data_IF_729159416231
#
_entry.id   IF_729159416231
#
_cell.length_a   1.000
_cell.length_b   1.000
_cell.length_c   1.000
_cell.angle_alpha   90.00
_cell.angle_beta   90.00
_cell.angle_gamma   90.00
#
_symmetry.space_group_name_H-M   'P 1'
#
loop_
_entity.id
_entity.type
_entity.pdbx_description
1 polymer ?
#
# COMPACT_ATOMS: atom_id res chain seq x y z
N UNK A 1 -3.24 -14.10 -8.49
CA UNK A 1 -4.18 -12.79 -8.62
C UNK A 1 -4.82 -12.17 -7.93
N UNK A 2 -6.11 -13.11 -8.01
CA UNK A 2 -7.07 -12.84 -7.42
C UNK A 2 -7.40 -12.79 -5.48
N UNK A 3 -6.26 -13.67 -5.09
CA UNK A 3 -6.41 -14.03 -3.86
C UNK A 3 -5.16 -12.84 -3.34
N UNK A 4 -4.21 -11.90 -3.93
CA UNK A 4 -3.37 -10.61 -3.26
C UNK A 4 -4.99 -9.98 -3.23
N UNK A 5 -5.54 -9.37 -4.46
CA UNK A 5 -6.28 -8.67 -4.14
C UNK A 5 -8.02 -8.66 -2.82
N UNK A 6 -7.96 -9.75 -3.03
CA UNK A 6 -9.00 -10.01 -1.89
C UNK A 6 -8.48 -10.29 -0.63
N UNK A 7 -7.36 -10.65 -0.22
CA UNK A 7 -6.50 -10.37 0.89
C UNK A 7 -5.71 -9.56 1.44
N UNK A 8 -4.70 -9.28 0.61
CA UNK A 8 -3.69 -8.16 1.23
C UNK A 8 -4.08 -7.14 0.58
N UNK A 9 -4.69 -7.10 -0.82
CA UNK A 9 -4.98 -5.43 -1.23
C UNK A 9 -6.86 -4.83 -0.92
N UNK A 10 -7.36 -6.08 0.28
CA UNK A 10 -8.40 -5.26 0.75
C UNK A 10 -8.70 -4.16 0.99
N UNK A 11 -9.42 -3.21 0.58
CA UNK A 11 -9.45 -2.05 1.25
C UNK A 11 -9.63 -1.86 2.77
N UNK A 12 -10.21 -2.68 3.75
CA UNK A 12 -10.39 -2.47 4.98
C UNK A 12 -8.60 -3.07 5.77
N UNK A 13 -8.00 -3.98 4.74
CA UNK A 13 -6.77 -4.55 5.40
C UNK A 13 -5.36 -3.28 5.31
N UNK A 14 -5.29 -2.51 3.88
CA UNK A 14 -4.89 -1.50 3.37
C UNK A 14 -5.19 -0.19 4.75
N UNK A 15 -6.45 0.15 5.11
CA UNK A 15 -7.03 0.97 5.83
C UNK A 15 -6.22 1.23 7.27
N UNK A 16 -6.45 -0.57 7.71
CA UNK A 16 -5.30 -1.06 9.28
C UNK A 16 -4.12 -0.54 9.12
N UNK A 17 -3.48 -1.09 8.05
CA UNK A 17 -2.18 -1.53 7.87
C UNK A 17 -1.32 0.32 7.63
N UNK A 18 -2.85 1.29 7.13
CA UNK A 18 -2.11 2.65 7.06
C UNK A 18 -2.34 3.58 8.13
N UNK A 19 -3.12 3.20 9.36
CA UNK A 19 -3.49 3.71 10.23
C UNK A 19 -2.44 3.62 11.73
N UNK A 20 -2.19 2.44 11.57
CA UNK A 20 -0.99 1.43 12.50
C UNK A 20 0.82 2.30 11.65
N UNK A 21 0.55 2.01 10.70
CA UNK A 21 1.95 2.72 10.07
C UNK A 21 2.26 4.24 9.98
N UNK A 22 1.10 4.95 9.93
CA UNK A 22 0.90 6.08 10.34
C UNK A 22 1.38 6.79 11.82
N UNK A 23 0.69 6.16 12.73
CA UNK A 23 0.43 6.14 14.19
C UNK A 23 2.16 6.04 14.34
N UNK A 24 2.38 5.03 14.34
CA UNK A 24 4.16 4.55 14.49
C UNK A 24 4.82 5.88 14.12
N UNK A 25 4.66 6.15 12.92
CA UNK A 25 5.78 7.29 11.96
C UNK A 25 5.47 8.39 13.02
N UNK A 26 4.21 8.88 13.35
CA UNK A 26 4.18 9.86 14.22
C UNK A 26 4.69 10.26 15.58
N UNK A 27 4.61 8.93 16.13
CA UNK A 27 4.99 8.63 17.52
C UNK A 27 6.44 8.35 17.40
N UNK A 28 7.11 7.94 16.04
CA UNK A 28 8.49 7.85 16.59
C UNK A 28 9.77 8.48 17.09
N UNK A 29 9.23 9.64 17.36
CA UNK A 29 10.42 10.56 18.39
C UNK A 29 10.23 10.35 19.47
N UNK A 30 9.15 9.82 20.21
CA UNK A 30 8.56 9.92 21.60
C UNK A 30 9.06 8.44 22.01
N UNK A 31 8.84 7.33 21.14
CA UNK A 31 8.98 5.76 21.50
C UNK A 31 10.23 5.29 20.88
N UNK A 32 10.92 5.87 20.04
CA UNK A 32 12.02 6.23 19.25
C UNK A 32 12.00 4.08 18.85
N UNK A 33 11.28 3.56 18.02
CA UNK A 33 10.42 2.57 17.51
C UNK A 33 11.14 1.84 16.73
N UNK A 34 12.23 3.00 16.31
CA UNK A 34 12.96 2.53 14.65
C UNK A 34 14.50 2.88 15.37
N UNK A 35 15.06 3.18 16.41
CA UNK A 35 16.40 3.01 17.06
C UNK A 35 16.52 1.79 17.81
N UNK A 36 16.39 0.75 16.91
CA UNK A 36 16.82 -0.76 17.26
C UNK A 36 18.27 -0.66 17.96
N UNK A 37 18.83 -0.23 19.06
CA UNK A 37 20.02 -0.23 19.78
C UNK A 37 20.44 -1.71 20.30
N UNK A 38 19.63 -2.56 20.67
CA UNK A 38 19.85 -3.71 20.98
C UNK A 38 19.15 -4.89 20.60
N UNK A 39 19.48 -6.15 20.91
CA UNK A 39 18.14 -7.19 20.58
C UNK A 39 17.52 -7.32 21.44
N UNK A 40 18.20 -7.01 22.53
CA UNK A 40 16.65 -7.53 23.43
C UNK A 40 15.43 -6.62 23.58
N UNK A 41 15.80 -5.27 23.29
CA UNK A 41 14.57 -3.90 22.80
C UNK A 41 14.19 -4.61 21.47
N UNK A 42 14.91 -5.16 20.60
CA UNK A 42 13.74 -5.72 19.57
C UNK A 42 13.02 -6.62 20.16
N UNK A 43 13.44 -7.76 20.73
CA UNK A 43 12.61 -8.70 21.10
C UNK A 43 11.69 -8.61 22.06
N UNK A 44 11.62 -7.35 23.21
CA UNK A 44 10.46 -6.66 23.98
C UNK A 44 9.57 -5.99 22.87
N UNK A 45 9.49 -5.68 21.56
CA UNK A 45 8.93 -4.55 21.17
C UNK A 45 7.83 -6.11 19.80
N UNK A 46 6.88 -6.46 21.44
CA UNK A 46 5.78 -7.17 20.52
C UNK A 46 4.67 -6.35 19.75
N UNK A 47 3.49 -6.98 18.96
CA UNK A 47 2.57 -6.04 18.52
C UNK A 47 1.87 -5.55 19.15
N UNK A 48 1.46 -6.17 20.34
CA UNK A 48 0.80 -6.02 21.85
C UNK A 48 1.12 -4.37 22.94
N UNK A 49 2.90 -4.83 22.91
CA UNK A 49 3.83 -3.36 23.59
C UNK A 49 3.57 -2.14 22.59
N UNK A 50 3.77 -2.40 21.32
CA UNK A 50 3.81 -1.79 20.65
C UNK A 50 2.16 -0.17 21.06
N UNK A 51 1.41 -1.29 20.35
CA UNK A 51 0.21 -1.17 20.67
C UNK A 51 -0.55 -0.22 21.72
N UNK A 52 0.02 -0.88 22.61
CA UNK A 52 -0.56 -0.59 24.29
C UNK A 52 0.31 1.06 23.96
N UNK A 53 1.90 1.02 23.54
CA UNK A 53 2.57 2.17 24.21
C UNK A 53 2.03 3.09 22.96
N UNK A 54 1.32 2.79 21.70
CA UNK A 54 0.70 3.97 20.86
C UNK A 54 -0.25 4.42 21.51
N UNK A 55 -1.64 3.67 22.45
CA UNK A 55 -2.45 3.87 23.44
C UNK A 55 -2.13 4.78 24.60
N UNK A 56 -1.21 4.73 24.94
CA UNK A 56 -0.58 5.53 26.69
C UNK A 56 -0.18 6.69 25.89
N UNK A 57 0.28 7.25 25.04
CA UNK A 57 0.78 8.38 24.26
C UNK A 57 0.13 9.33 24.79
N UNK A 58 1.20 9.90 26.07
CA UNK A 58 0.88 11.89 26.20
C UNK A 58 0.15 12.64 24.65
N UNK A 59 -1.16 13.17 24.62
CA UNK A 59 -1.18 14.13 23.49
C UNK A 59 -0.41 15.46 23.95
N UNK A 60 0.54 15.60 24.35
CA UNK A 60 1.03 16.88 24.23
C UNK A 60 1.75 18.31 22.90
N UNK A 61 1.56 17.12 21.88
CA UNK A 61 1.32 17.87 20.81
C UNK A 61 0.32 17.44 19.78
N UNK A 62 -0.03 17.90 18.73
CA UNK A 62 -0.70 17.80 17.78
C UNK A 62 -0.41 16.17 17.17
N UNK A 63 0.64 15.79 17.00
CA UNK A 63 1.13 14.54 16.25
C UNK A 63 1.20 13.71 16.96
N UNK A 64 1.39 13.69 18.44
CA UNK A 64 1.12 12.71 19.34
C UNK A 64 -0.35 12.52 19.67
N UNK A 65 -1.13 13.05 19.45
CA UNK A 65 -2.21 13.00 19.86
C UNK A 65 -3.47 12.31 18.73
N UNK A 66 -2.54 12.72 17.28
CA UNK A 66 -2.88 12.24 16.09
C UNK A 66 -2.52 10.71 15.99
N UNK A 67 -1.52 10.52 16.53
CA UNK A 67 -0.49 9.23 16.66
C UNK A 67 -1.83 8.24 17.50
N UNK A 68 -2.12 8.82 18.87
CA UNK A 68 -2.79 7.81 19.96
C UNK A 68 -4.31 7.91 19.27
N UNK A 69 -5.07 8.55 18.52
CA UNK A 69 -6.41 8.51 17.95
C UNK A 69 -6.36 7.83 16.67
N UNK A 70 -4.92 7.49 15.88
CA UNK A 70 -4.85 6.35 14.93
C UNK A 70 -4.92 5.22 15.60
N UNK A 71 -3.73 5.21 16.69
CA UNK A 71 -3.92 3.81 17.15
C UNK A 71 -4.94 3.20 18.24
N UNK A 72 -5.93 3.80 18.90
CA UNK A 72 -7.35 4.16 19.26
C UNK A 72 -8.43 3.46 18.47
N UNK A 73 -7.93 4.04 17.40
CA UNK A 73 -8.90 4.06 16.47
C UNK A 73 -8.53 2.42 15.62
N UNK A 74 -7.95 1.96 15.30
CA UNK A 74 -7.43 0.73 14.89
C UNK A 74 -7.43 -0.42 16.06
N UNK A 75 -7.61 -0.48 17.20
CA UNK A 75 -7.90 -1.08 18.34
C UNK A 75 -9.91 -1.44 18.03
N UNK A 76 -9.96 -0.26 18.12
CA UNK A 76 -11.33 0.03 18.33
C UNK A 76 -12.21 -0.35 16.78
N UNK A 77 -11.31 -0.86 15.88
CA UNK A 77 -12.21 -1.15 14.59
C UNK A 77 -12.40 0.22 13.87
N UNK A 78 -12.13 1.49 14.58
CA UNK A 78 -12.78 2.09 13.53
C UNK A 78 -12.00 2.89 12.89
N UNK A 79 -11.74 2.09 11.92
CA UNK A 79 -11.00 2.51 10.50
C UNK A 79 -11.51 3.56 9.60
N UNK A 80 -9.95 4.08 9.15
CA UNK A 80 -10.75 4.84 8.18
C UNK A 80 -10.97 4.23 6.43
N UNK A 81 -11.88 5.14 5.96
CA UNK A 81 -12.87 4.55 4.86
C UNK A 81 -12.13 4.88 3.01
N UNK A 82 -12.00 4.15 2.63
CA UNK A 82 -11.81 4.13 0.97
C UNK A 82 -12.92 4.66 0.60
N UNK A 83 -12.10 6.45 -0.23
CA UNK A 83 -13.30 7.20 -0.78
C UNK A 83 -12.71 6.75 -2.41
N UNK A 84 -11.99 6.79 -2.51
CA UNK A 84 -11.39 6.88 -3.73
C UNK A 84 -10.24 5.73 -4.16
N UNK A 85 -10.83 4.86 -5.66
CA UNK A 85 -9.86 4.29 -5.94
C UNK A 85 -9.67 4.24 -7.38
N UNK A 86 -8.24 4.02 -8.26
CA UNK A 86 -8.52 3.91 -9.12
C UNK A 86 -7.09 2.75 -9.62
N UNK A 87 -7.19 1.76 -10.44
CA UNK A 87 -6.48 1.23 -11.09
C UNK A 87 -5.29 1.83 -12.16
N UNK A 88 -4.45 2.04 -11.57
CA UNK A 88 -3.46 2.17 -13.08
C UNK A 88 -2.80 1.40 -13.79
N UNK A 89 -2.86 2.09 -14.66
CA UNK A 89 -2.36 0.41 -16.50
C UNK A 89 -0.54 0.83 -15.94
N UNK A 90 -0.07 -0.28 -16.11
CA UNK A 90 0.94 -1.19 -16.55
C UNK A 90 2.03 -0.68 -17.18
N UNK A 91 1.80 0.59 -18.60
CA UNK A 91 2.40 1.74 -18.89
C UNK A 91 3.36 2.46 -18.75
N UNK A 92 2.70 3.09 -17.52
CA UNK A 92 3.78 4.03 -16.99
C UNK A 92 4.10 4.03 -15.50
N UNK A 93 5.21 3.44 -16.10
CA UNK A 93 6.36 3.00 -14.74
C UNK A 93 7.15 4.72 -14.27
N UNK A 94 7.17 5.62 -14.34
CA UNK A 94 7.23 6.79 -14.28
C UNK A 94 6.14 7.47 -13.20
N UNK A 95 4.69 7.09 -13.86
CA UNK A 95 3.71 7.59 -12.80
C UNK A 95 3.80 6.97 -11.31
N UNK A 96 4.27 5.58 -11.15
CA UNK A 96 4.37 4.58 -10.45
C UNK A 96 5.56 4.78 -9.58
N UNK A 97 6.87 5.56 -9.93
CA UNK A 97 7.91 6.33 -9.42
C UNK A 97 7.66 7.75 -8.66
N UNK A 98 6.80 8.29 -9.38
CA UNK A 98 6.42 10.13 -8.88
C UNK A 98 5.27 9.38 -7.71
N UNK A 99 4.47 7.88 -8.02
CA UNK A 99 3.49 8.25 -6.54
C UNK A 99 4.85 7.21 -5.46
N UNK A 100 5.34 6.83 -5.61
CA UNK A 100 6.20 6.28 -4.67
C UNK A 100 6.96 7.13 -3.48
N UNK A 101 7.13 8.51 -4.45
CA UNK A 101 7.96 9.51 -3.30
C UNK A 101 6.79 9.95 -2.30
N UNK A 102 7.54 9.76 -1.17
CA UNK A 102 6.61 10.72 0.10
C UNK A 102 5.81 11.76 -0.04
N UNK A 103 6.59 12.73 -0.61
CA UNK A 103 6.71 14.22 -0.66
C UNK A 103 5.34 14.69 -1.87
N UNK A 104 5.36 14.08 -2.96
CA UNK A 104 4.34 13.72 -3.57
C UNK A 104 2.77 13.41 -2.98
N UNK A 105 2.82 12.24 -2.55
CA UNK A 105 1.82 11.68 -1.35
C UNK A 105 1.24 13.04 -0.82
N UNK A 106 2.10 13.77 0.17
CA UNK A 106 1.90 14.77 0.85
C UNK A 106 1.38 15.85 0.26
N UNK A 107 2.23 16.36 -1.14
CA UNK A 107 1.46 17.25 -1.70
C UNK A 107 -0.12 17.18 -2.46
N UNK A 108 -0.48 15.73 -2.74
CA UNK A 108 -1.28 15.40 -2.98
C UNK A 108 -2.59 15.37 -2.11
N UNK A 109 -2.42 14.90 -1.26
CA UNK A 109 -3.04 14.98 0.15
C UNK A 109 -3.18 16.48 0.53
N UNK A 110 -2.39 17.69 0.29
CA UNK A 110 -2.76 18.84 0.78
C UNK A 110 -3.59 19.31 -0.35
N UNK A 111 -3.50 19.11 -1.51
CA UNK A 111 -4.25 19.57 -2.48
C UNK A 111 -5.97 18.88 -2.70
N UNK A 112 -5.95 17.60 -1.94
CA UNK A 112 -7.52 16.88 -2.00
C UNK A 112 -8.02 17.45 -0.74
N UNK A 113 -7.29 18.22 0.63
CA UNK A 113 -8.11 18.15 1.79
C UNK A 113 -7.80 20.11 1.26
N UNK A 114 -7.39 20.78 0.55
CA UNK A 114 -7.48 22.11 0.54
C UNK A 114 -9.22 22.31 -0.13
N UNK A 115 -9.43 21.14 -1.44
CA UNK A 115 -10.34 21.06 -2.64
C UNK A 115 -11.66 20.82 -1.13
N UNK A 116 -11.41 19.74 -0.82
CA UNK A 116 -12.45 18.97 0.07
C UNK A 116 -12.89 20.01 1.08
N UNK A 117 -11.70 21.00 1.84
CA UNK A 117 -12.28 22.03 3.08
C UNK A 117 -12.11 21.08 4.27
N UNK A 118 -10.70 20.38 4.25
CA UNK A 118 -10.79 19.06 5.64
C UNK A 118 -9.37 19.29 5.40
N UNK A 119 -8.82 19.07 7.15
CA UNK A 119 -7.76 19.21 7.75
C UNK A 119 -6.59 17.79 6.65
N UNK A 120 -5.27 18.04 6.45
CA UNK A 120 -4.64 16.93 5.65
C UNK A 120 -4.20 16.43 6.42
N UNK A 121 -4.29 15.95 7.41
CA UNK A 121 -3.74 14.63 8.71
C UNK A 121 -5.62 13.52 8.71
N UNK A 122 -6.38 14.07 7.84
CA UNK A 122 -7.29 13.25 7.68
C UNK A 122 -7.44 12.70 6.31
N UNK A 123 -6.26 12.72 5.47
CA UNK A 123 -6.04 12.36 4.43
C UNK A 123 -4.95 11.63 3.97
N UNK A 124 -5.24 10.19 3.85
CA UNK A 124 -4.46 9.11 3.37
C UNK A 124 -4.28 8.54 2.08
N UNK A 125 -3.10 8.76 0.90
CA UNK A 125 -2.94 8.43 -0.08
C UNK A 125 -2.24 6.91 0.21
N UNK A 126 -2.77 6.15 -0.43
CA UNK A 126 -2.42 4.58 -0.52
C UNK A 126 -2.11 4.09 -1.76
N UNK A 127 -0.72 3.93 -2.12
CA UNK A 127 -0.29 3.05 -3.68
C UNK A 127 0.88 2.33 -2.85
N UNK A 128 -0.16 1.19 -2.46
CA UNK A 128 0.81 -0.19 -2.70
C UNK A 128 1.51 -0.91 -3.88
N UNK A 129 3.02 -0.77 -3.38
CA UNK A 129 4.08 -1.02 -4.18
C UNK A 129 4.44 -2.68 -3.80
N UNK A 130 3.66 -3.33 -3.68
CA UNK A 130 4.08 -4.55 -3.67
C UNK A 130 3.89 -5.67 -5.46
N UNK A 131 4.73 -6.46 -5.49
CA UNK A 131 4.59 -7.36 -6.69
C UNK A 131 3.82 -8.21 -6.57
N UNK A 132 3.04 -8.53 -7.38
CA UNK A 132 1.68 -9.32 -7.43
C UNK A 132 1.72 -10.99 -7.35
N UNK A 133 3.53 -11.20 -7.17
CA UNK A 133 4.18 -12.37 -6.91
C UNK A 133 5.13 -12.12 -5.50
N UNK A 134 5.23 -12.60 -4.77
CA UNK A 134 5.70 -12.37 -3.21
C UNK A 134 7.50 -12.72 -3.20
N UNK A 135 8.19 -13.29 -4.23
CA UNK A 135 9.30 -13.87 -4.63
C UNK A 135 9.95 -13.27 -5.55
N UNK A 136 9.77 -12.10 -5.96
CA UNK A 136 10.58 -11.11 -6.91
C UNK A 136 11.17 -10.39 -6.37
N UNK A 137 11.82 -10.28 -5.38
CA UNK A 137 11.87 -9.21 -4.58
C UNK A 137 13.72 -9.09 -5.40
N UNK A 138 14.62 -9.96 -6.37
CA UNK A 138 15.44 -9.73 -7.32
C UNK A 138 14.80 -9.38 -8.63
N UNK A 139 15.20 -8.57 -9.21
CA UNK A 139 14.71 -8.04 -10.85
C UNK A 139 15.06 -8.69 -11.40
N UNK A 140 16.40 -9.79 -11.21
CA UNK A 140 16.96 -10.92 -11.78
C UNK A 140 16.43 -12.46 -12.00
N UNK A 141 15.78 -12.61 -11.09
CA UNK A 141 15.25 -13.99 -10.90
C UNK A 141 14.13 -14.80 -11.79
N UNK A 142 13.33 -14.05 -12.21
CA UNK A 142 13.00 -14.65 -13.77
C UNK A 142 13.06 -14.00 -14.94
N UNK A 143 14.02 -13.70 -15.10
CA UNK A 143 14.39 -13.08 -16.92
C UNK A 143 14.09 -14.32 -17.83
N UNK A 144 14.27 -15.09 -17.00
CA UNK A 144 14.09 -16.43 -18.31
C UNK A 144 13.59 -17.80 -17.79
N UNK A 145 12.67 -18.78 -18.21
CA UNK A 145 12.16 -19.59 -17.87
C UNK A 145 12.94 -20.96 -18.65
N UNK A 146 13.48 -21.39 -18.21
CA UNK A 146 14.10 -23.25 -19.31
C UNK A 146 12.76 -23.76 -18.94
N UNK A 147 12.64 -23.74 -20.95
CA UNK A 147 11.45 -24.70 -21.62
C UNK A 147 12.24 -26.17 -21.82
N UNK A 148 11.44 -27.18 -21.67
CA UNK A 148 11.89 -28.35 -22.11
C UNK A 148 11.65 -28.96 -23.60
N UNK A 149 11.47 -29.21 -24.74
CA UNK A 149 10.61 -29.32 -25.66
C UNK A 149 10.78 -30.79 -25.40
N UNK A 150 9.08 -31.31 -25.70
CA UNK A 150 8.65 -32.48 -25.40
C UNK A 150 8.58 -33.52 -27.35
N UNK A 151 9.67 -32.57 -27.56
CA UNK A 151 9.06 -33.22 -29.18
C UNK A 151 9.69 -34.85 -28.69
N UNK A 152 9.04 -36.38 -29.40
CA UNK A 152 9.12 -37.72 -29.40
C UNK A 152 10.97 -37.97 -29.97
N UNK A 153 11.17 -37.05 -30.95
CA UNK A 153 12.26 -37.43 -31.49
C UNK A 153 13.81 -36.52 -31.22
N UNK A 154 13.19 -35.07 -30.32
CA UNK A 154 14.64 -34.43 -29.97
C UNK A 154 15.03 -34.87 -29.15
N UNK A 155 16.37 -34.78 -28.79
CA UNK A 155 17.34 -35.05 -27.56
C UNK A 155 17.11 -34.22 -26.41
N UNK A 156 17.35 -35.23 -24.99
CA UNK A 156 16.87 -34.35 -24.13
C UNK A 156 17.54 -33.64 -23.25
N UNK A 157 18.17 -32.87 -24.55
CA UNK A 157 19.40 -32.03 -23.90
C UNK A 157 19.11 -30.68 -23.96
N UNK A 158 18.35 -30.48 -25.00
CA UNK A 158 17.90 -28.93 -25.51
C UNK A 158 17.13 -28.46 -24.53
N UNK A 159 16.91 -27.83 -22.91
CA UNK A 159 16.71 -26.43 -22.75
C UNK A 159 17.22 -25.54 -23.29
N UNK A 160 16.23 -24.74 -23.82
CA UNK A 160 16.11 -23.14 -24.12
C UNK A 160 15.50 -22.49 -23.35
N UNK A 161 16.60 -21.21 -22.90
CA UNK A 161 15.89 -20.26 -22.12
C UNK A 161 15.20 -19.02 -22.73
N UNK A 162 13.97 -19.27 -22.31
CA UNK A 162 13.05 -18.13 -23.00
C UNK A 162 12.88 -17.23 -22.16
N UNK A 163 12.84 -15.85 -22.39
CA UNK A 163 12.75 -14.33 -21.28
C UNK A 163 11.21 -14.79 -21.42
N UNK A 164 10.90 -14.65 -19.57
CA UNK A 164 10.01 -14.52 -19.29
C UNK A 164 8.94 -13.62 -19.86
N UNK A 165 9.35 -12.90 -21.02
CA UNK A 165 8.38 -11.54 -20.88
C UNK A 165 7.63 -12.48 -22.22
N UNK A 166 8.38 -13.53 -22.94
CA UNK A 166 7.70 -14.25 -23.91
C UNK A 166 6.67 -15.09 -23.91
N UNK A 167 6.36 -15.18 -22.57
CA UNK A 167 5.91 -16.45 -21.94
C UNK A 167 4.76 -15.66 -21.66
N UNK A 168 3.62 -16.12 -22.76
CA UNK A 168 2.06 -15.30 -22.53
C UNK A 168 1.44 -14.96 -21.24
N UNK A 169 1.29 -16.55 -20.37
CA UNK A 169 0.72 -16.55 -19.20
C UNK A 169 1.94 -16.16 -17.99
N UNK A 170 2.95 -15.78 -18.08
CA UNK A 170 4.00 -15.45 -17.33
C UNK A 170 4.17 -13.95 -17.29
N UNK A 171 3.96 -13.20 -18.57
CA UNK A 171 3.55 -11.97 -18.85
C UNK A 171 2.31 -11.20 -18.47
N UNK A 172 1.50 -12.11 -18.16
CA UNK A 172 0.43 -11.76 -17.40
C UNK A 172 -0.02 -12.30 -15.89
N UNK A 173 1.15 -12.76 -15.38
CA UNK A 173 1.10 -13.42 -14.28
C UNK A 173 1.75 -12.14 -13.35
N UNK A 174 3.17 -11.65 -14.24
CA UNK A 174 3.61 -10.48 -13.13
C UNK A 174 3.53 -9.18 -13.27
N UNK A 175 2.28 -9.14 -13.51
CA UNK A 175 1.79 -7.31 -13.10
C UNK A 175 1.91 -6.73 -12.28
N UNK A 176 2.53 -5.64 -12.17
CA UNK A 176 2.45 -4.89 -11.14
C UNK A 176 1.14 -4.45 -10.85
N UNK A 177 0.24 -4.39 -10.42
CA UNK A 177 -0.81 -3.87 -10.28
C UNK A 177 -0.69 -2.46 -9.43
N UNK A 178 -0.61 -1.46 -10.02
CA UNK A 178 -0.69 -0.01 -9.09
C UNK A 178 -1.92 0.18 -9.32
N UNK A 179 -2.12 0.27 -7.72
CA UNK A 179 -3.43 0.81 -7.04
C UNK A 179 -3.24 2.21 -6.58
N UNK A 180 -3.71 3.14 -7.05
CA UNK A 180 -4.07 4.58 -6.31
C UNK A 180 -5.35 4.37 -5.21
N UNK A 181 -5.13 4.67 -4.05
CA UNK A 181 -6.26 4.78 -2.96
C UNK A 181 -6.07 6.10 -2.36
N UNK A 182 -7.51 7.01 -1.96
CA UNK A 182 -7.67 7.74 -1.10
C UNK A 182 -8.64 7.26 0.33
N UNK A 183 -7.92 7.73 1.02
CA UNK A 183 -8.73 7.20 2.67
C UNK A 183 -8.77 8.67 3.31
N UNK A 184 -10.15 8.40 4.14
CA UNK A 184 -10.18 10.09 4.96
C UNK A 184 -11.30 8.89 6.13
N UNK A 185 -11.56 9.77 7.21
CA UNK A 185 -12.55 9.98 8.03
C UNK A 185 -13.90 9.26 8.16
N UNK A 186 -14.72 8.51 7.95
CA UNK A 186 -16.17 8.38 7.65
C UNK A 186 -17.11 9.60 7.59
N UNK A 187 -16.55 10.75 8.60
CA UNK A 187 -17.15 11.83 8.78
C UNK A 187 -16.80 13.04 7.34
N UNK A 188 -15.79 12.61 6.26
CA UNK A 188 -15.22 13.62 5.58
C UNK A 188 -15.19 13.01 4.56
N UNK A 189 -16.20 11.94 4.27
CA UNK A 189 -16.52 10.38 3.07
C UNK A 189 -16.60 11.71 1.82
N UNK A 190 -17.71 12.34 1.73
CA UNK A 190 -18.47 12.98 0.68
C UNK A 190 -17.60 13.71 -0.27
N UNK A 191 -17.08 14.40 0.43
CA UNK A 191 -16.60 15.82 0.37
C UNK A 191 -15.02 15.82 -0.45
N UNK A 192 -14.08 14.48 0.31
CA UNK A 192 -12.90 14.18 0.05
C UNK A 192 -13.08 13.12 -1.54
N UNK A 193 -13.75 12.20 -1.65
CA UNK A 193 -14.20 11.62 -2.89
C UNK A 193 -14.52 12.67 -4.24
N UNK A 194 -15.64 13.78 -3.63
CA UNK A 194 -16.03 14.72 -5.20
C UNK A 194 -14.42 15.36 -5.47
N UNK A 195 -13.61 15.83 -4.23
CA UNK A 195 -12.36 16.73 -4.24
C UNK A 195 -11.15 15.53 -4.99
N UNK A 196 -11.29 13.95 -4.64
CA UNK A 196 -10.41 13.04 -5.45
C UNK A 196 -10.67 12.86 -6.62
N UNK A 197 -12.05 12.67 -7.39
CA UNK A 197 -12.71 12.25 -8.51
C UNK A 197 -12.07 13.61 -9.13
N UNK A 198 -12.24 14.97 -8.61
CA UNK A 198 -11.77 16.41 -9.64
C UNK A 198 -10.05 16.41 -10.32
N UNK A 199 -9.39 15.82 -9.04
CA UNK A 199 -7.78 15.45 -9.27
C UNK A 199 -7.45 14.73 -10.05
N UNK A 200 -8.00 13.34 -10.10
CA UNK A 200 -7.73 11.79 -10.27
C UNK A 200 -8.43 11.42 -11.69
N UNK A 201 -9.93 12.22 -11.94
CA UNK A 201 -10.91 11.75 -12.77
C UNK A 201 -11.73 10.95 -11.80
N UNK A 202 -12.78 10.51 -12.69
CA UNK A 202 -14.14 9.76 -12.27
C UNK A 202 -13.25 7.82 -11.72
N UNK A 203 -13.17 7.53 -10.66
CA UNK A 203 -13.02 6.12 -10.68
C UNK A 203 -13.64 5.09 -11.56
N UNK A 204 -12.47 4.16 -11.68
CA UNK A 204 -12.76 3.11 -13.29
C UNK A 204 -14.12 2.04 -12.96
N UNK A 205 -14.90 1.22 -13.84
CA UNK A 205 -16.07 0.56 -13.31
C UNK A 205 -15.35 -0.58 -13.02
N UNK A 206 -14.22 -1.01 -12.97
CA UNK A 206 -13.47 -2.06 -12.51
C UNK A 206 -13.57 -2.40 -10.89
N UNK A 207 -13.06 -0.76 -10.50
CA UNK A 207 -13.15 -1.01 -8.75
C UNK A 207 -14.10 -1.02 -8.29
N UNK A 208 -15.36 -0.78 -8.54
CA UNK A 208 -16.93 -0.97 -8.31
C UNK A 208 -17.07 -2.35 -8.13
N UNK A 209 -16.42 -3.22 -8.53
CA UNK A 209 -16.88 -4.64 -8.22
C UNK A 209 -16.02 -5.31 -7.27
N UNK A 210 -15.02 -4.48 -6.75
CA UNK A 210 -14.39 -5.45 -5.28
C UNK A 210 -14.94 -5.33 -4.13
N UNK A 211 -16.04 -6.61 -4.25
CA UNK A 211 -16.44 -7.39 -3.10
C UNK A 211 -15.73 -7.11 -2.00
#
# INVERSE_FOLDING_TARGET
DLMFKAVYFHRTVRAAELMLAQSMTLADEELRLTELSSIDRMLKLTDEVVLQQLADLPPRTPELRSAKNLAMGYMQRRLVKCVFEKVMQRKDRTVQKIFSKKRLRDQLACDIARSAGVEQSDIYIDVPNTPSVPYTHERQAFNSVTIFSNEPYAHPSRAERVPASELPLVGSITGFMDILRVYTSTYNRKEVMKAAEAIFGKEDFMSQISL
#
